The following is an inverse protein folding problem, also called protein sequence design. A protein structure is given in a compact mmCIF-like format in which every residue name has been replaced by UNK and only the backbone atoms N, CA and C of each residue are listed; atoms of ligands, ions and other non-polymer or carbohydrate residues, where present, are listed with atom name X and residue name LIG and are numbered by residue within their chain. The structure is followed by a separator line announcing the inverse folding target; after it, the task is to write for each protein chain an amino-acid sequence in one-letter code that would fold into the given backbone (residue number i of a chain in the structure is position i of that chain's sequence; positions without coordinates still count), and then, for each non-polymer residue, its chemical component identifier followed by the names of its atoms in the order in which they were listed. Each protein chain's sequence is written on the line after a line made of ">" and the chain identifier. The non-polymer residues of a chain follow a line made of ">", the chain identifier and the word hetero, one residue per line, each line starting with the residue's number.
data_IF_094928372868
#
_entry.id   IF_094928372868
#
_cell.length_a   1.000
_cell.length_b   1.000
_cell.length_c   1.000
_cell.angle_alpha   90.00
_cell.angle_beta   90.00
_cell.angle_gamma   90.00
#
_symmetry.space_group_name_H-M   'P 1'
#
loop_
_entity.id
_entity.type
_entity.pdbx_description
1 polymer ?
#
# COMPACT_ATOMS: atom_id res chain seq x y z
N UNK A 1 17.74 6.52 32.86
CA UNK A 1 17.43 6.19 30.88
C UNK A 1 15.84 5.96 31.14
N UNK A 2 15.11 7.20 30.50
CA UNK A 2 13.88 7.17 30.14
C UNK A 2 13.96 6.17 28.84
N UNK A 3 13.03 4.90 29.34
CA UNK A 3 12.65 4.25 28.06
C UNK A 3 11.35 4.82 27.12
N UNK A 4 11.68 5.30 25.91
CA UNK A 4 10.80 6.16 24.96
C UNK A 4 9.92 4.46 24.96
N UNK A 5 8.84 5.24 25.14
CA UNK A 5 7.95 4.02 24.61
C UNK A 5 7.83 4.16 23.03
N UNK A 6 8.07 2.73 22.22
CA UNK A 6 7.75 2.66 20.87
C UNK A 6 6.44 2.71 20.56
N UNK A 7 6.11 3.93 19.72
CA UNK A 7 4.92 4.08 19.48
C UNK A 7 4.37 3.10 18.43
N UNK A 8 3.53 2.50 18.96
CA UNK A 8 2.67 1.31 17.93
C UNK A 8 1.76 1.93 16.83
N UNK A 9 2.34 1.46 15.40
CA UNK A 9 1.25 1.87 14.51
C UNK A 9 0.60 1.10 13.86
N UNK A 10 -0.76 1.63 13.41
CA UNK A 10 -2.09 0.80 13.19
C UNK A 10 -2.20 0.86 12.04
N UNK A 11 -1.84 -0.22 10.91
CA UNK A 11 -2.44 -0.29 9.23
C UNK A 11 -3.62 -1.24 9.49
N UNK A 12 -4.47 -0.53 8.94
CA UNK A 12 -5.60 -1.02 8.41
C UNK A 12 -5.66 -1.40 6.97
N UNK A 13 -5.79 -2.47 6.02
CA UNK A 13 -5.78 -3.17 5.05
C UNK A 13 -7.23 -3.46 4.69
N UNK A 14 -7.96 -3.20 5.15
CA UNK A 14 -9.52 -3.97 4.70
C UNK A 14 -9.95 -3.09 3.52
N UNK A 15 -9.93 -2.12 2.88
CA UNK A 15 -10.34 -1.21 1.91
C UNK A 15 -9.53 -2.03 0.29
N UNK A 16 -8.29 -2.71 0.58
CA UNK A 16 -7.21 -3.14 -0.02
C UNK A 16 -7.44 -4.74 0.26
N UNK A 17 -7.41 -5.17 1.23
CA UNK A 17 -6.69 -6.76 1.01
C UNK A 17 -8.53 -7.57 1.40
N UNK A 18 -9.48 -6.92 1.58
CA UNK A 18 -10.75 -7.26 1.99
C UNK A 18 -11.14 -7.14 0.27
N UNK A 19 -10.74 -6.41 -0.20
CA UNK A 19 -11.26 -6.40 -1.70
C UNK A 19 -11.41 -7.69 -2.66
N UNK A 20 -10.17 -8.39 -2.42
CA UNK A 20 -10.12 -10.03 -2.51
C UNK A 20 -11.71 -10.74 -2.64
N UNK A 21 -12.57 -10.59 -0.65
CA UNK A 21 -13.32 -11.66 -0.47
C UNK A 21 -14.63 -10.68 -1.08
N UNK A 22 -14.57 -9.95 -1.65
CA UNK A 22 -15.88 -9.43 -2.20
C UNK A 22 -15.69 -8.98 -3.58
N UNK A 23 -14.97 -10.03 -4.63
CA UNK A 23 -14.77 -9.84 -5.58
C UNK A 23 -14.12 -8.00 -6.41
N UNK A 24 -13.70 -7.70 -5.65
CA UNK A 24 -13.23 -6.27 -6.29
C UNK A 24 -14.45 -5.53 -6.13
N UNK A 25 -15.70 -5.72 -5.61
CA UNK A 25 -16.78 -4.91 -5.57
C UNK A 25 -16.78 -4.02 -4.96
N UNK A 26 -15.85 -3.35 -4.00
CA UNK A 26 -15.72 -2.00 -3.12
C UNK A 26 -15.86 -1.01 -3.37
N UNK A 27 -17.31 -0.03 -3.39
CA UNK A 27 -17.51 1.10 -4.61
C UNK A 27 -17.12 2.57 -3.68
N UNK A 28 -17.54 3.41 -4.32
CA UNK A 28 -16.92 5.07 -3.75
C UNK A 28 -18.12 5.24 -2.33
N UNK A 29 -19.11 4.49 -2.21
CA UNK A 29 -19.90 4.83 -0.91
C UNK A 29 -19.17 3.83 0.09
N UNK A 30 -18.77 2.29 0.07
CA UNK A 30 -18.16 1.76 1.00
C UNK A 30 -16.84 2.88 1.67
N UNK A 31 -16.12 3.30 0.62
CA UNK A 31 -14.76 3.85 0.84
C UNK A 31 -15.21 4.86 1.68
N UNK A 32 -16.12 5.75 1.46
CA UNK A 32 -16.36 6.97 1.89
C UNK A 32 -16.81 6.68 3.36
N UNK A 33 -17.64 5.75 3.58
CA UNK A 33 -18.23 5.30 5.47
C UNK A 33 -17.36 4.88 5.45
N UNK A 34 -16.35 3.81 5.43
CA UNK A 34 -15.27 3.04 6.22
C UNK A 34 -14.29 4.32 6.62
N UNK A 35 -13.76 4.90 5.50
CA UNK A 35 -12.93 6.45 6.14
C UNK A 35 -13.61 6.99 7.07
N UNK A 36 -14.59 7.43 7.22
CA UNK A 36 -15.27 8.35 8.13
C UNK A 36 -15.70 7.71 9.52
N UNK A 37 -15.72 6.18 9.70
CA UNK A 37 -15.70 5.12 10.79
C UNK A 37 -14.08 5.33 11.41
N UNK A 38 -12.73 5.33 10.39
CA UNK A 38 -11.44 5.00 10.71
C UNK A 38 -11.14 6.64 11.36
N UNK A 39 -11.96 7.44 11.05
CA UNK A 39 -11.46 8.70 11.72
C UNK A 39 -11.80 8.98 13.42
N UNK A 40 -12.59 8.33 14.03
CA UNK A 40 -13.05 7.91 15.11
C UNK A 40 -12.39 6.67 15.84
N UNK A 41 -12.15 5.75 15.10
CA UNK A 41 -11.06 4.63 15.90
C UNK A 41 -9.92 4.61 15.64
N UNK A 42 -8.96 5.73 15.34
CA UNK A 42 -7.77 5.47 16.02
C UNK A 42 -6.65 5.26 15.19
N UNK A 43 -6.67 4.70 13.71
CA UNK A 43 -5.94 3.98 13.04
C UNK A 43 -5.21 4.92 12.21
N UNK A 44 -4.00 4.67 12.49
CA UNK A 44 -3.15 5.13 12.08
C UNK A 44 -2.49 5.50 10.62
N UNK A 45 -3.18 4.08 9.39
CA UNK A 45 -2.47 4.20 8.58
C UNK A 45 -4.34 3.40 8.11
N UNK A 46 -4.50 3.96 6.35
CA UNK A 46 -5.63 2.92 5.80
C UNK A 46 -5.06 3.03 4.65
N UNK A 47 -5.11 1.73 3.83
CA UNK A 47 -4.62 1.21 2.35
C UNK A 47 -5.77 1.12 1.32
N UNK A 48 -5.92 1.16 0.78
CA UNK A 48 -7.04 1.49 -0.31
C UNK A 48 -6.81 1.17 -1.74
N UNK A 49 -7.44 0.11 -2.65
CA UNK A 49 -7.33 -0.30 -3.76
C UNK A 49 -7.82 -1.28 -3.78
N UNK A 50 -7.08 -2.33 -5.40
CA UNK A 50 -7.61 -3.27 -5.73
C UNK A 50 -6.72 -4.02 -4.76
N UNK A 51 -7.55 -5.47 -4.59
CA UNK A 51 -6.76 -6.49 -3.81
C UNK A 51 -5.17 -6.69 -4.21
N UNK A 52 -4.76 -6.78 -5.21
CA UNK A 52 -3.41 -6.89 -5.74
C UNK A 52 -2.47 -5.23 -5.72
N UNK A 53 -3.06 -4.38 -5.36
CA UNK A 53 -2.46 -3.43 -5.47
C UNK A 53 -3.06 -2.30 -6.69
N UNK A 54 -2.17 -1.39 -6.75
CA UNK A 54 -1.89 -0.16 -7.99
C UNK A 54 -2.05 -0.94 -8.76
N UNK A 55 -2.98 -0.41 -9.80
CA UNK A 55 -2.93 -0.57 -12.02
C UNK A 55 -2.60 -2.18 -11.77
N UNK A 56 -3.90 -2.79 -10.60
CA UNK A 56 -3.94 -4.14 -11.01
C UNK A 56 -5.59 -4.49 -11.42
N UNK A 57 -6.50 -3.36 -11.19
CA UNK A 57 -7.74 -3.68 -12.08
C UNK A 57 -7.57 -4.02 -13.74
N UNK A 58 -7.73 -5.56 -13.81
CA UNK A 58 -7.59 -6.03 -15.30
C UNK A 58 -8.83 -7.29 -15.20
N UNK A 59 -8.60 -7.67 -16.40
CA UNK A 59 -9.91 -8.78 -16.89
C UNK A 59 -8.94 -9.82 -16.02
N UNK A 60 -7.63 -10.34 -16.15
CA UNK A 60 -7.57 -11.47 -15.79
C UNK A 60 -7.31 -12.01 -14.47
N UNK A 61 -7.66 -10.78 -13.90
CA UNK A 61 -7.14 -10.52 -11.98
C UNK A 61 -8.37 -9.95 -11.57
N UNK A 62 -9.31 -9.87 -12.23
CA UNK A 62 -10.70 -9.01 -11.68
C UNK A 62 -10.34 -7.35 -12.27
N UNK A 63 -11.80 -6.76 -12.41
CA UNK A 63 -11.95 -5.67 -12.23
C UNK A 63 -12.22 -5.15 -11.05
N UNK A 64 -11.35 -3.64 -10.53
CA UNK A 64 -12.38 -2.57 -9.53
C UNK A 64 -14.00 -2.01 -9.95
N UNK A 65 -14.48 -2.24 -8.93
CA UNK A 65 -15.46 -1.47 -8.84
C UNK A 65 -15.85 0.19 -9.69
N UNK A 66 -14.13 0.35 -9.16
CA UNK A 66 -14.22 2.09 -9.58
C UNK A 66 -12.59 2.07 -9.75
N UNK A 67 -12.12 2.86 -10.34
CA UNK A 67 -10.61 3.58 -10.65
C UNK A 67 -9.82 3.61 -9.33
N UNK A 68 -8.64 3.28 -9.58
CA UNK A 68 -7.92 3.99 -8.70
C UNK A 68 -8.31 4.94 -7.85
N UNK A 69 -7.60 5.99 -9.11
CA UNK A 69 -7.79 7.29 -8.73
C UNK A 69 -8.88 8.26 -7.92
N UNK A 70 -10.33 7.52 -8.64
CA UNK A 70 -11.31 7.39 -8.14
C UNK A 70 -11.84 6.79 -6.13
N UNK A 71 -10.80 6.45 -6.08
CA UNK A 71 -10.85 5.05 -4.64
C UNK A 71 -10.02 6.30 -4.09
N UNK A 72 -8.89 6.44 -4.09
CA UNK A 72 -8.31 7.45 -3.84
C UNK A 72 -8.18 8.76 -3.21
N UNK A 73 -9.01 9.24 -4.00
CA UNK A 73 -9.81 10.93 -3.88
C UNK A 73 -10.82 10.97 -2.77
N UNK A 74 -11.74 9.62 -3.19
CA UNK A 74 -12.43 9.65 -2.01
C UNK A 74 -12.27 8.88 -0.67
N UNK A 75 -10.82 8.32 -0.69
CA UNK A 75 -10.76 8.16 0.80
C UNK A 75 -9.99 9.65 1.56
N UNK A 76 -9.11 10.27 0.67
CA UNK A 76 -7.94 11.25 0.85
C UNK A 76 -9.58 12.30 1.43
N UNK A 77 -10.36 12.59 0.24
CA UNK A 77 -11.45 13.37 1.06
C UNK A 77 -12.05 13.46 2.16
N UNK A 78 -11.89 12.20 3.24
CA UNK A 78 -12.22 11.44 4.14
C UNK A 78 -11.69 11.21 5.45
N UNK A 79 -10.36 10.94 5.14
CA UNK A 79 -9.31 10.72 6.02
C UNK A 79 -8.71 11.85 6.49
N UNK A 80 -9.12 12.18 7.96
CA UNK A 80 -8.67 13.81 8.63
C UNK A 80 -7.45 13.25 8.94
N UNK A 81 -7.18 12.46 9.93
CA UNK A 81 -5.47 12.18 10.94
C UNK A 81 -4.96 10.73 9.94
N UNK A 82 -5.47 9.70 10.05
CA UNK A 82 -4.70 8.18 9.13
C UNK A 82 -4.25 9.37 7.70
N UNK A 83 -2.62 8.48 7.47
CA UNK A 83 -2.39 8.31 6.46
C UNK A 83 -3.03 7.57 5.79
N UNK A 84 -2.99 8.05 4.12
CA UNK A 84 -3.64 7.16 3.00
C UNK A 84 -2.55 6.70 2.59
N UNK A 85 -2.25 4.94 2.41
CA UNK A 85 -2.03 4.14 1.75
C UNK A 85 -2.33 3.17 0.56
N UNK A 86 -1.60 2.65 -0.26
CA UNK A 86 -1.84 2.45 -1.53
C UNK A 86 -0.40 1.27 -1.77
N UNK A 87 -1.10 -0.34 -1.85
CA UNK A 87 0.09 -1.14 -2.09
C UNK A 87 0.47 -1.33 -3.51
N UNK A 88 1.94 -1.58 -3.89
CA UNK A 88 2.39 -1.29 -5.60
C UNK A 88 3.22 -2.71 -5.46
N UNK A 89 2.85 -3.46 -6.51
CA UNK A 89 3.91 -4.56 -6.51
C UNK A 89 4.40 -4.36 -8.07
N UNK A 90 5.47 -4.81 -8.26
CA UNK A 90 6.12 -4.68 -9.86
C UNK A 90 5.64 -5.11 -10.91
N UNK A 91 5.43 -4.93 -11.96
CA UNK A 91 4.88 -5.54 -12.76
C UNK A 91 2.96 -5.55 -13.02
N UNK A 92 2.24 -5.12 -11.87
CA UNK A 92 1.43 -4.37 -12.23
C UNK A 92 1.05 -2.70 -11.99
N UNK A 93 2.23 -2.38 -11.13
CA UNK A 93 1.99 -0.93 -11.06
C UNK A 93 3.27 -0.41 -11.78
N UNK A 94 2.91 0.72 -12.51
CA UNK A 94 4.06 1.43 -13.49
C UNK A 94 4.32 2.53 -12.85
N UNK A 95 5.30 3.38 -12.69
CA UNK A 95 5.71 4.68 -12.74
C UNK A 95 4.56 5.70 -12.49
N UNK A 96 4.13 5.84 -13.94
CA UNK A 96 2.85 6.85 -13.88
C UNK A 96 1.55 6.59 -13.43
N UNK A 97 1.27 4.88 -12.66
CA UNK A 97 0.66 4.96 -11.52
C UNK A 97 0.54 5.81 -10.29
N UNK A 98 2.13 5.34 -10.08
CA UNK A 98 2.98 5.97 -8.49
C UNK A 98 2.55 7.61 -8.66
N UNK A 99 2.88 7.99 -10.33
CA UNK A 99 2.65 9.26 -9.76
C UNK A 99 1.24 10.11 -9.54
N UNK A 100 0.14 9.15 -10.50
CA UNK A 100 -1.12 9.75 -10.20
C UNK A 100 -1.75 9.20 -8.75
N UNK A 101 -0.74 8.63 -8.41
CA UNK A 101 -1.44 7.51 -7.08
C UNK A 101 -0.85 9.13 -5.89
N UNK A 102 0.16 9.66 -6.03
CA UNK A 102 1.09 10.73 -5.42
C UNK A 102 -0.14 12.23 -5.65
N UNK A 103 -0.39 12.38 -6.53
CA UNK A 103 -1.40 13.54 -7.34
C UNK A 103 -2.71 13.28 -6.81
N UNK A 104 -3.05 11.74 -6.13
CA UNK A 104 -4.50 11.73 -5.39
C UNK A 104 -3.90 12.14 -3.72
N UNK A 105 -3.20 12.51 -3.47
CA UNK A 105 -2.91 12.27 -2.03
C UNK A 105 -2.38 11.17 -1.00
N UNK A 106 -1.58 10.26 -1.86
CA UNK A 106 -1.48 9.02 -0.91
C UNK A 106 -0.25 9.48 -0.34
N UNK A 107 -0.43 9.19 0.85
CA UNK A 107 1.23 9.31 1.89
C UNK A 107 2.06 8.31 1.70
N UNK A 108 1.50 7.23 1.78
CA UNK A 108 2.78 5.77 2.08
C UNK A 108 2.72 4.45 1.12
N UNK A 109 3.56 4.49 -0.10
CA UNK A 109 3.61 3.02 -0.48
C UNK A 109 3.75 2.23 0.18
N UNK A 110 3.17 1.01 -0.02
CA UNK A 110 3.68 -0.24 0.67
C UNK A 110 3.81 -1.05 -0.77
N UNK A 111 5.74 -0.90 -0.90
CA UNK A 111 5.96 -1.81 -2.36
C UNK A 111 6.15 -3.20 -2.07
N UNK A 112 5.48 -4.35 -2.80
CA UNK A 112 5.36 -5.77 -2.32
C UNK A 112 6.53 -6.18 -3.33
N UNK A 113 7.02 -7.05 -2.81
CA UNK A 113 7.45 -8.50 -3.78
C UNK A 113 7.61 -9.64 -3.01
N UNK A 114 8.34 -10.85 -3.79
CA UNK A 114 8.77 -11.78 -2.88
C UNK A 114 9.99 -11.56 -2.73
N UNK A 115 10.43 -12.11 -1.42
CA UNK A 115 11.50 -11.92 -0.84
C UNK A 115 12.82 -12.76 -1.40
N UNK A 116 12.41 -13.62 -2.65
CA UNK A 116 14.08 -13.63 -3.23
C UNK A 116 14.02 -13.28 -4.55
N UNK A 117 12.78 -11.73 -5.31
CA UNK A 117 12.92 -10.78 -5.69
C UNK A 117 12.87 -9.23 -5.69
N UNK A 118 14.06 -8.94 -4.48
CA UNK A 118 13.34 -7.46 -4.11
C UNK A 118 14.15 -6.39 -4.93
N UNK A 119 15.45 -7.04 -5.97
CA UNK A 119 15.33 -6.44 -7.12
C UNK A 119 14.13 -5.60 -7.84
N UNK A 120 13.85 -6.33 -7.96
CA UNK A 120 12.72 -5.83 -8.82
C UNK A 120 11.67 -4.35 -7.95
N UNK A 121 11.87 -4.12 -7.25
CA UNK A 121 11.49 -2.98 -6.08
C UNK A 121 12.34 -1.33 -6.48
N UNK A 122 13.71 -1.70 -6.80
CA UNK A 122 14.60 -0.37 -6.90
C UNK A 122 13.75 0.61 -7.10
N UNK A 123 13.17 0.50 -8.54
CA UNK A 123 12.91 1.80 -9.64
C UNK A 123 11.47 2.21 -8.92
N UNK A 124 10.74 1.52 -8.08
CA UNK A 124 9.70 2.29 -7.64
C UNK A 124 10.07 3.12 -6.05
N UNK A 125 11.09 2.67 -5.45
CA UNK A 125 11.27 2.79 -4.33
C UNK A 125 12.52 4.28 -4.49
N UNK A 126 13.47 4.01 -5.58
CA UNK A 126 14.09 5.41 -6.12
C UNK A 126 13.09 5.93 -6.38
N UNK A 127 11.84 5.76 -6.88
CA UNK A 127 10.68 6.80 -7.64
C UNK A 127 10.16 7.07 -6.08
N UNK A 128 9.68 6.71 -5.26
CA UNK A 128 9.45 7.43 -3.84
C UNK A 128 10.87 8.18 -3.31
N UNK A 129 11.79 8.15 -2.82
CA UNK A 129 12.81 8.73 -2.22
C UNK A 129 12.87 9.93 -3.14
N UNK A 130 13.08 9.93 -4.56
CA UNK A 130 13.09 11.16 -5.44
C UNK A 130 12.00 12.04 -5.32
N UNK A 131 10.34 11.63 -5.35
CA UNK A 131 8.92 12.37 -5.03
C UNK A 131 9.37 12.62 -3.52
N UNK A 132 9.99 11.87 -2.60
CA UNK A 132 9.97 12.36 -1.10
C UNK A 132 8.91 11.99 -0.18
N UNK A 133 8.35 10.96 -0.80
CA UNK A 133 6.94 9.94 -0.32
C UNK A 133 7.48 9.34 0.53
N UNK A 134 6.71 8.75 1.27
CA UNK A 134 7.34 7.41 2.47
C UNK A 134 6.96 6.17 1.58
N UNK A 135 7.78 5.25 1.75
CA UNK A 135 7.51 3.86 1.19
C UNK A 135 7.57 2.89 2.49
N UNK A 136 7.14 1.68 2.31
CA UNK A 136 7.71 0.52 3.32
C UNK A 136 7.10 -0.94 2.34
N UNK A 137 8.28 -1.83 3.01
CA UNK A 137 8.83 -2.66 2.09
C UNK A 137 7.77 -3.59 2.63
N UNK A 138 7.27 -4.61 1.86
CA UNK A 138 6.41 -5.70 2.09
C UNK A 138 7.12 -7.12 1.43
N UNK A 139 7.59 -7.80 2.33
CA UNK A 139 8.62 -9.01 1.90
C UNK A 139 7.75 -10.27 1.88
N UNK A 140 6.94 -10.73 1.25
CA UNK A 140 6.12 -11.94 0.76
C UNK A 140 7.07 -13.04 0.99
N UNK A 141 6.73 -14.31 1.57
CA UNK A 141 7.41 -15.46 1.37
C UNK A 141 8.74 -15.22 2.10
N UNK A 142 9.11 -14.77 3.41
CA UNK A 142 9.67 -14.24 4.02
C UNK A 142 10.93 -15.43 4.28
N UNK A 143 9.94 -16.69 4.42
CA UNK A 143 10.46 -18.18 4.87
C UNK A 143 11.70 -18.30 4.01
N UNK A 144 11.15 -18.44 2.86
CA UNK A 144 12.42 -18.90 1.77
C UNK A 144 13.68 -18.74 2.02
N UNK A 145 13.77 -17.56 2.73
CA UNK A 145 15.09 -16.37 3.10
C UNK A 145 15.47 -16.35 4.45
N UNK A 146 14.67 -17.06 5.04
CA UNK A 146 15.20 -17.55 6.30
C UNK A 146 16.68 -17.84 6.61
N UNK A 147 17.04 -18.79 6.12
CA UNK A 147 18.24 -19.43 5.92
C UNK A 147 19.77 -19.17 5.68
N UNK A 148 19.36 -17.59 4.91
CA UNK A 148 20.30 -17.05 3.77
C UNK A 148 20.17 -15.55 4.50
N UNK A 149 19.76 -15.38 6.04
CA UNK A 149 19.50 -14.72 6.36
C UNK A 149 20.55 -13.27 6.77
N UNK A 150 21.46 -13.11 6.14
CA UNK A 150 23.08 -12.29 6.20
C UNK A 150 23.14 -11.51 4.51
N UNK A 151 22.85 -12.50 3.71
CA UNK A 151 23.22 -11.94 2.68
C UNK A 151 21.97 -11.27 2.22
N UNK A 152 20.81 -12.07 2.85
CA UNK A 152 19.45 -11.43 2.75
C UNK A 152 18.93 -9.95 3.15
N UNK A 153 19.96 -9.50 4.35
CA UNK A 153 19.69 -8.27 4.85
C UNK A 153 20.66 -7.21 4.60
N UNK A 154 21.51 -7.93 3.89
CA UNK A 154 22.76 -6.66 2.89
C UNK A 154 21.89 -6.46 1.81
N UNK A 155 20.80 -6.85 1.01
CA UNK A 155 20.00 -6.92 -0.08
C UNK A 155 18.94 -5.77 0.22
N UNK A 156 18.37 -5.78 1.70
CA UNK A 156 17.39 -5.11 2.34
C UNK A 156 17.66 -3.38 2.44
N UNK A 157 18.80 -3.61 3.29
CA UNK A 157 19.58 -1.99 2.90
C UNK A 157 19.43 -1.04 2.34
N UNK A 158 18.91 -1.26 1.27
CA UNK A 158 19.30 -0.26 0.21
C UNK A 158 18.35 0.90 0.84
#
# INVERSE_FOLDING_TARGET
>A
MSKTKKKIIISDVTLRDGNHAVEHSINENVIRNYCEMINEAGIDVVEVGHGNGLGASSLSIGRSAISDEKALKTARSKLKKAKLSIHSIPGFSRLDDLKKAIDCGVDIFRIGTNSTEIDTTFTQIEYCKANKVEFWGVLMMAHLVYNKKKTYLEKVKF
#
